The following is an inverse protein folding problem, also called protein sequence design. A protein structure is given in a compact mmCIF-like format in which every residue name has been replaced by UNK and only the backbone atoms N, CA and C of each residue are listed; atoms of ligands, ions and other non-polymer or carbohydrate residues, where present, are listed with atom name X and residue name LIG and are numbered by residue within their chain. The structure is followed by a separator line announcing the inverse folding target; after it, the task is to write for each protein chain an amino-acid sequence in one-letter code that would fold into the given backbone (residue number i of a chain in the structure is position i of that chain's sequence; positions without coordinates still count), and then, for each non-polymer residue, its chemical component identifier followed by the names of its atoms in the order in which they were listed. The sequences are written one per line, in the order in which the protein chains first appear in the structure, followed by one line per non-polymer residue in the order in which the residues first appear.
data_IF_867264212315
#
_entry.id   IF_867264212315
#
_cell.length_a   1.000
_cell.length_b   1.000
_cell.length_c   1.000
_cell.angle_alpha   90.00
_cell.angle_beta   90.00
_cell.angle_gamma   90.00
#
_symmetry.space_group_name_H-M   'P 1'
#
loop_
_entity.id
_entity.type
_entity.pdbx_description
1 polymer ?
#
# COMPACT_ATOMS: atom_id res chain seq x y z
N UNK A 1 -27.39 -41.88 19.77
CA UNK A 1 -26.39 -41.39 18.94
C UNK A 1 -25.59 -41.80 18.23
N UNK A 2 -25.48 -42.12 16.90
CA UNK A 2 -24.34 -43.23 16.03
C UNK A 2 -23.22 -42.46 16.26
N UNK A 3 -22.67 -43.04 15.97
CA UNK A 3 -20.64 -43.02 16.46
C UNK A 3 -20.61 -41.45 15.14
N UNK A 4 -21.66 -41.43 14.20
CA UNK A 4 -21.31 -40.49 12.88
C UNK A 4 -22.09 -39.39 13.41
N UNK A 5 -22.99 -39.23 13.98
CA UNK A 5 -23.91 -38.18 14.90
C UNK A 5 -22.61 -37.26 16.18
N UNK A 6 -21.85 -38.03 16.70
CA UNK A 6 -21.07 -37.83 17.48
C UNK A 6 -19.74 -36.91 16.64
N UNK A 7 -19.30 -37.27 16.19
CA UNK A 7 -18.28 -37.33 14.60
C UNK A 7 -18.53 -35.90 14.29
N UNK A 8 -19.64 -35.59 13.88
CA UNK A 8 -20.82 -33.96 12.81
C UNK A 8 -20.69 -33.64 13.98
N UNK A 9 -21.05 -33.67 15.32
CA UNK A 9 -21.38 -32.65 16.34
C UNK A 9 -19.74 -32.34 16.89
N UNK A 10 -18.80 -33.29 16.61
CA UNK A 10 -17.48 -32.41 17.41
C UNK A 10 -17.02 -31.81 16.03
N UNK A 11 -17.19 -31.97 14.88
CA UNK A 11 -16.44 -31.14 13.52
C UNK A 11 -17.56 -29.93 13.39
N UNK A 12 -18.53 -29.69 13.66
CA UNK A 12 -19.55 -28.48 14.14
C UNK A 12 -19.19 -27.41 14.65
N UNK A 13 -18.91 -28.28 16.09
CA UNK A 13 -18.38 -27.43 17.27
C UNK A 13 -16.71 -26.83 16.99
N UNK A 14 -16.28 -27.79 16.45
CA UNK A 14 -14.56 -27.55 15.82
C UNK A 14 -14.76 -26.21 15.04
N UNK A 15 -15.56 -26.22 13.67
CA UNK A 15 -15.70 -25.11 12.95
C UNK A 15 -16.24 -23.72 13.60
N UNK A 16 -17.28 -24.37 14.50
CA UNK A 16 -18.16 -22.83 15.61
C UNK A 16 -16.81 -22.11 16.15
N UNK A 17 -16.14 -22.87 17.03
CA UNK A 17 -14.98 -22.03 17.52
C UNK A 17 -13.77 -21.52 17.01
N UNK A 18 -13.38 -22.47 15.52
CA UNK A 18 -12.29 -21.56 14.72
C UNK A 18 -13.33 -20.18 13.85
N UNK A 19 -14.45 -20.42 13.63
CA UNK A 19 -15.25 -19.04 13.34
C UNK A 19 -14.86 -17.92 14.42
N UNK A 20 -15.22 -18.28 15.13
CA UNK A 20 -15.69 -16.96 16.53
C UNK A 20 -14.21 -16.71 17.09
N UNK A 21 -13.20 -17.57 16.72
CA UNK A 21 -12.00 -17.49 17.25
C UNK A 21 -11.48 -15.85 15.52
N UNK A 22 -11.51 -16.20 14.37
CA UNK A 22 -11.38 -16.08 13.42
C UNK A 22 -12.35 -14.08 13.67
N UNK A 23 -13.37 -14.24 14.11
CA UNK A 23 -13.75 -12.80 14.38
C UNK A 23 -13.44 -11.99 15.34
N UNK A 24 -12.57 -12.92 16.89
CA UNK A 24 -11.85 -12.01 17.59
C UNK A 24 -10.94 -11.65 17.00
N UNK A 25 -10.18 -12.32 16.43
CA UNK A 25 -9.00 -12.07 15.45
C UNK A 25 -8.97 -10.96 14.49
N UNK A 26 -10.16 -10.67 14.16
CA UNK A 26 -10.05 -9.67 13.15
C UNK A 26 -10.58 -8.74 13.30
N UNK A 27 -11.82 -9.06 14.75
CA UNK A 27 -11.55 -7.05 15.59
C UNK A 27 -10.71 -6.88 16.40
N UNK A 28 -9.76 -7.62 16.81
CA UNK A 28 -8.68 -6.80 17.19
C UNK A 28 -7.51 -6.55 16.39
N UNK A 29 -7.11 -7.17 15.27
CA UNK A 29 -6.78 -6.66 13.71
C UNK A 29 -6.86 -5.00 13.42
N UNK A 30 -8.70 -4.80 12.96
CA UNK A 30 -9.25 -3.98 13.41
C UNK A 30 -9.07 -2.49 14.05
N UNK A 31 -8.75 -3.27 15.47
CA UNK A 31 -8.62 -2.37 16.41
C UNK A 31 -7.09 -1.76 16.53
N UNK A 32 -6.06 -2.74 15.84
CA UNK A 32 -4.62 -2.33 15.56
C UNK A 32 -4.86 -0.77 15.05
N UNK A 33 -5.23 -1.70 14.22
CA UNK A 33 -5.17 -0.64 12.65
C UNK A 33 -5.71 0.69 12.82
N UNK A 34 -6.79 1.37 13.88
CA UNK A 34 -7.53 2.25 14.46
C UNK A 34 -6.25 2.57 15.27
N UNK A 35 -5.47 2.40 16.40
CA UNK A 35 -4.35 2.51 16.83
C UNK A 35 -3.74 3.58 16.15
N UNK A 36 -3.27 3.00 14.97
CA UNK A 36 -2.18 3.37 14.26
C UNK A 36 -2.46 4.67 13.62
N UNK A 37 -3.64 5.34 13.47
CA UNK A 37 -4.23 6.16 12.63
C UNK A 37 -4.06 7.03 14.35
N UNK A 38 -4.34 7.04 15.41
CA UNK A 38 -4.20 7.88 16.53
C UNK A 38 -2.84 8.14 16.81
N UNK A 39 -1.91 7.33 16.56
CA UNK A 39 -0.69 7.24 16.70
C UNK A 39 -0.25 8.41 15.53
N UNK A 40 -0.37 8.67 14.65
CA UNK A 40 -0.08 9.57 13.53
C UNK A 40 -0.30 10.73 14.14
N UNK A 41 -1.28 10.89 14.53
CA UNK A 41 -1.81 12.96 15.28
C UNK A 41 -0.63 12.14 16.47
N UNK A 42 -0.26 11.97 17.30
CA UNK A 42 0.94 12.16 18.06
C UNK A 42 2.26 12.23 17.61
N UNK A 43 2.31 11.60 15.85
CA UNK A 43 3.63 11.63 15.17
C UNK A 43 3.46 13.21 14.70
N UNK A 44 2.36 13.44 14.29
CA UNK A 44 2.22 14.65 13.56
C UNK A 44 2.71 16.11 14.26
N UNK A 45 2.48 16.13 15.61
CA UNK A 45 2.97 17.32 16.85
C UNK A 45 4.92 17.29 16.58
N UNK A 46 5.44 16.16 16.07
CA UNK A 46 6.80 16.28 16.24
C UNK A 46 7.37 16.15 14.63
N UNK A 47 6.12 16.08 13.35
CA UNK A 47 6.76 15.96 12.37
C UNK A 47 6.87 17.83 12.00
N UNK A 48 8.19 17.85 11.15
CA UNK A 48 8.28 18.93 10.55
C UNK A 48 7.76 20.15 9.75
N UNK A 49 7.76 21.04 9.60
CA UNK A 49 7.11 21.59 8.25
C UNK A 49 6.95 21.30 7.44
N UNK A 50 5.77 20.97 6.65
CA UNK A 50 5.77 20.76 4.91
C UNK A 50 6.11 19.29 4.76
N UNK A 51 6.10 18.48 5.28
CA UNK A 51 6.70 17.05 5.52
C UNK A 51 6.48 16.19 4.04
N UNK A 52 7.44 15.49 3.23
CA UNK A 52 7.31 14.72 2.31
C UNK A 52 6.85 13.49 2.83
N UNK A 53 5.49 13.41 2.42
CA UNK A 53 4.54 12.19 2.67
C UNK A 53 4.98 10.91 1.87
N UNK A 54 4.79 9.69 2.33
CA UNK A 54 4.92 8.66 1.89
C UNK A 54 3.28 7.95 2.35
N UNK A 55 2.49 8.07 1.34
CA UNK A 55 1.28 7.76 1.52
C UNK A 55 0.69 6.40 0.71
N UNK A 56 0.14 5.08 1.77
CA UNK A 56 -0.19 4.15 0.64
C UNK A 56 -0.86 2.78 1.92
N UNK A 57 -0.98 1.39 1.89
CA UNK A 57 -1.20 0.63 2.28
C UNK A 57 0.12 -0.38 2.97
N UNK A 58 0.25 -1.24 3.15
CA UNK A 58 1.35 -2.52 4.56
C UNK A 58 2.27 -2.01 3.08
N UNK A 59 2.54 -1.70 2.15
CA UNK A 59 3.84 -2.19 1.48
C UNK A 59 4.34 -0.32 1.49
N UNK A 60 3.71 0.16 1.86
CA UNK A 60 4.13 2.25 2.62
C UNK A 60 4.14 1.50 4.19
N UNK A 61 3.58 0.95 5.21
CA UNK A 61 3.88 1.09 6.36
C UNK A 61 4.99 0.30 6.66
N UNK A 62 4.91 -0.76 6.15
CA UNK A 62 6.02 -1.91 6.54
C UNK A 62 7.65 -0.71 6.02
N UNK A 63 7.76 0.17 4.89
CA UNK A 63 8.87 0.84 4.49
C UNK A 63 9.56 1.92 5.45
N UNK A 64 10.69 1.34 6.02
CA UNK A 64 11.19 2.09 7.54
C UNK A 64 11.76 3.30 6.82
N UNK A 65 11.01 4.36 6.34
CA UNK A 65 11.50 5.89 5.50
C UNK A 65 11.63 6.87 6.23
N UNK A 66 11.58 6.67 7.56
CA UNK A 66 12.52 7.34 8.59
C UNK A 66 14.13 7.24 8.53
N UNK A 67 14.45 6.15 8.63
CA UNK A 67 15.92 5.30 8.92
C UNK A 67 16.57 5.37 6.92
N UNK A 68 15.78 4.99 5.77
CA UNK A 68 16.29 5.21 4.59
C UNK A 68 16.15 6.54 4.09
N UNK A 69 15.17 8.04 4.11
CA UNK A 69 15.72 9.15 3.93
C UNK A 69 16.07 10.09 4.79
N UNK A 70 16.42 9.43 6.33
CA UNK A 70 17.23 10.55 7.08
C UNK A 70 18.31 11.02 5.98
N UNK A 71 18.78 12.43 6.42
CA UNK A 71 18.26 13.70 6.73
C UNK A 71 17.40 14.35 6.30
N UNK A 72 16.02 13.60 5.58
CA UNK A 72 15.12 14.38 5.20
C UNK A 72 13.57 14.36 5.92
N UNK A 73 13.17 15.59 5.82
CA UNK A 73 11.97 15.53 6.47
C UNK A 73 11.07 14.68 5.85
N UNK A 74 10.90 13.68 5.87
CA UNK A 74 9.55 12.02 5.56
C UNK A 74 8.89 11.80 6.36
N UNK A 75 7.46 11.85 6.00
CA UNK A 75 6.39 10.97 6.98
C UNK A 75 5.92 9.92 6.64
N UNK A 76 5.91 8.94 7.18
CA UNK A 76 5.23 7.85 6.86
C UNK A 76 3.96 7.54 7.25
N UNK A 77 3.17 7.57 6.01
CA UNK A 77 1.48 6.95 6.33
C UNK A 77 0.90 6.36 5.99
N UNK A 78 1.19 5.00 5.53
CA UNK A 78 1.01 4.06 5.21
C UNK A 78 0.05 3.05 6.07
N UNK A 79 -0.89 2.46 5.81
CA UNK A 79 -1.75 1.47 7.03
C UNK A 79 -2.02 0.34 6.14
N UNK A 80 -1.50 -0.71 7.05
CA UNK A 80 -1.69 -2.04 6.80
C UNK A 80 -2.86 -2.46 6.25
N UNK A 81 -3.47 -3.06 5.38
CA UNK A 81 -4.54 -3.20 4.33
C UNK A 81 -5.07 -2.22 4.19
N UNK A 82 -5.32 -0.85 4.25
CA UNK A 82 -5.93 0.28 3.43
C UNK A 82 -6.06 -0.44 1.63
N UNK A 83 -7.02 0.13 1.52
CA UNK A 83 -7.88 -0.04 -0.23
C UNK A 83 -7.71 1.63 -0.46
N UNK A 84 -7.81 1.80 -1.89
CA UNK A 84 -8.31 3.16 -2.54
C UNK A 84 -9.44 3.88 -1.45
N UNK A 85 -10.16 3.26 -0.93
CA UNK A 85 -11.06 4.20 0.02
C UNK A 85 -11.65 4.00 1.00
N UNK A 86 -9.99 3.38 2.03
CA UNK A 86 -9.99 3.68 2.79
C UNK A 86 -9.01 4.90 3.26
N UNK A 87 -7.72 4.78 2.11
CA UNK A 87 -6.93 5.87 2.15
C UNK A 87 -7.70 7.71 1.81
N UNK A 88 -8.78 7.57 0.64
CA UNK A 88 -9.27 8.29 0.94
C UNK A 88 -10.36 8.90 2.05
N UNK A 89 -10.93 8.06 3.10
CA UNK A 89 -11.55 8.46 4.06
C UNK A 89 -10.66 8.84 5.02
N UNK A 90 -9.45 8.98 4.91
CA UNK A 90 -8.40 9.46 6.28
C UNK A 90 -7.72 10.86 5.16
N UNK A 91 -8.39 10.90 4.32
CA UNK A 91 -6.97 11.23 3.17
C UNK A 91 -6.90 13.12 3.93
N UNK A 92 -8.22 13.75 4.94
CA UNK A 92 -8.22 15.05 5.66
C UNK A 92 -7.11 14.88 6.31
N UNK A 93 -6.84 13.75 7.03
CA UNK A 93 -5.44 13.93 8.07
C UNK A 93 -4.61 14.08 7.57
N UNK A 94 -3.91 13.81 6.15
CA UNK A 94 -2.88 13.55 5.73
C UNK A 94 -2.53 15.59 4.80
N UNK A 95 -3.79 15.84 4.35
CA UNK A 95 -4.04 17.56 4.03
C UNK A 95 -3.44 18.31 5.42
N UNK A 96 -3.66 17.69 6.93
CA UNK A 96 -4.08 18.92 7.66
C UNK A 96 -2.25 18.40 7.71
N UNK A 97 -1.61 17.75 7.73
CA UNK A 97 0.34 17.99 8.06
C UNK A 97 0.73 19.05 6.35
N UNK A 98 -0.62 19.34 6.02
CA UNK A 98 0.41 20.54 4.79
C UNK A 98 1.32 19.76 3.92
N UNK A 99 1.24 18.61 3.66
CA UNK A 99 3.11 18.21 2.95
C UNK A 99 3.36 18.99 1.90
N UNK A 100 4.69 19.12 1.34
CA UNK A 100 4.84 19.53 0.05
C UNK A 100 4.76 18.83 -0.95
N UNK A 101 5.02 17.76 -0.62
CA UNK A 101 4.80 16.58 -1.90
C UNK A 101 4.15 15.42 -1.06
N UNK A 102 3.30 14.43 -1.68
CA UNK A 102 2.92 12.80 -1.28
C UNK A 102 3.39 12.34 -3.00
N UNK A 103 4.27 11.47 -2.28
CA UNK A 103 4.92 9.75 -2.75
C UNK A 103 3.15 9.09 -2.67
N UNK A 104 2.64 8.36 -3.16
CA UNK A 104 1.50 8.04 -3.41
C UNK A 104 1.47 6.63 -4.11
N UNK A 105 1.05 5.31 -2.75
CA UNK A 105 1.19 4.09 -3.34
C UNK A 105 0.45 3.26 -3.31
N UNK A 106 -1.01 3.13 -3.83
CA UNK A 106 -2.26 2.27 -2.95
C UNK A 106 -3.08 1.08 -4.44
N UNK A 107 -3.52 0.72 -3.86
CA UNK A 107 -4.67 -0.58 -5.17
C UNK A 107 -4.31 -1.87 -4.82
N UNK A 108 -3.20 -2.52 -4.81
CA UNK A 108 -2.97 -3.72 -4.24
C UNK A 108 -4.39 -4.27 -3.58
N UNK A 109 -4.43 -3.71 -2.46
CA UNK A 109 -5.81 -4.33 -1.91
C UNK A 109 -7.07 -4.37 -2.06
N UNK A 110 -7.05 -3.26 -3.32
CA UNK A 110 -8.57 -2.84 -3.79
C UNK A 110 -8.54 -4.87 -4.92
N UNK A 111 -7.53 -4.66 -5.51
CA UNK A 111 -7.38 -5.94 -6.69
C UNK A 111 -7.69 -7.36 -5.85
N UNK A 112 -7.16 -7.28 -4.65
CA UNK A 112 -7.24 -8.61 -4.09
C UNK A 112 -8.77 -9.03 -3.21
N UNK A 113 -8.76 -7.80 -2.78
CA UNK A 113 -10.55 -7.86 -2.49
C UNK A 113 -11.80 -8.13 -3.02
N UNK A 114 -11.53 -7.20 -4.06
CA UNK A 114 -12.63 -7.41 -5.35
C UNK A 114 -12.55 -7.77 -6.44
N UNK A 115 -11.48 -8.68 -6.61
CA UNK A 115 -10.92 -10.16 -7.56
C UNK A 115 -11.28 -9.54 -8.71
N UNK A 116 -12.04 -10.08 -9.56
CA UNK A 116 -12.29 -9.53 -10.86
C UNK A 116 -13.16 -8.79 -11.21
N UNK A 117 -14.40 -8.44 -10.25
CA UNK A 117 -15.12 -7.35 -10.82
C UNK A 117 -14.26 -5.97 -10.70
N UNK A 118 -13.50 -5.71 -10.16
CA UNK A 118 -12.32 -4.69 -10.07
C UNK A 118 -11.80 -4.62 -11.32
N UNK A 119 -11.95 -3.64 -12.58
CA UNK A 119 -11.21 -3.21 -13.64
C UNK A 119 -9.85 -2.23 -13.39
N UNK A 120 -9.34 -1.93 -14.24
CA UNK A 120 -8.09 -1.18 -13.95
C UNK A 120 -8.10 -0.21 -14.27
N UNK A 121 -9.43 0.57 -15.39
CA UNK A 121 -10.04 1.56 -15.25
C UNK A 121 -10.44 2.26 -14.03
N UNK A 122 -11.63 0.94 -12.90
CA UNK A 122 -12.03 1.54 -12.25
C UNK A 122 -11.22 2.02 -11.02
N UNK A 123 -9.85 1.31 -11.01
CA UNK A 123 -9.01 1.32 -9.78
C UNK A 123 -7.83 2.52 -10.17
N UNK A 124 -7.91 2.87 -11.59
CA UNK A 124 -7.57 4.12 -12.31
C UNK A 124 -7.78 5.07 -11.78
N UNK A 125 -9.66 5.78 -11.91
CA UNK A 125 -10.31 6.75 -11.27
C UNK A 125 -10.25 6.54 -9.73
N UNK A 126 -9.90 5.20 -9.20
CA UNK A 126 -10.60 5.47 -7.30
C UNK A 126 -9.17 6.05 -6.86
N UNK A 127 -7.57 5.48 -7.51
CA UNK A 127 -6.28 6.18 -7.08
C UNK A 127 -6.38 7.40 -8.21
N UNK A 128 -6.59 8.24 -9.11
CA UNK A 128 -7.08 9.29 -9.23
C UNK A 128 -7.86 10.82 -8.22
N UNK A 129 -8.86 9.94 -7.89
CA UNK A 129 -9.78 10.91 -7.20
C UNK A 129 -9.18 11.08 -5.34
N UNK A 130 -7.85 9.99 -5.59
CA UNK A 130 -6.73 10.72 -3.96
C UNK A 130 -5.92 11.96 -4.70
N UNK A 131 -5.76 11.85 -5.99
CA UNK A 131 -4.36 12.24 -6.51
C UNK A 131 -5.31 13.90 -6.87
N UNK A 132 -6.75 13.89 -7.27
CA UNK A 132 -7.39 14.84 -7.53
C UNK A 132 -7.35 15.80 -6.44
N UNK A 133 -7.60 15.15 -5.06
CA UNK A 133 -8.20 15.67 -4.02
C UNK A 133 -6.62 16.38 -2.93
N UNK A 134 -5.44 15.64 -3.58
CA UNK A 134 -4.08 16.09 -3.24
C UNK A 134 -4.00 17.74 -4.12
N UNK A 135 -4.21 17.59 -5.31
CA UNK A 135 -3.48 18.73 -5.96
C UNK A 135 -3.89 19.70 -5.82
N UNK A 136 -6.21 19.37 -5.50
CA UNK A 136 -6.86 20.54 -5.47
C UNK A 136 -6.52 21.45 -4.03
N UNK A 137 -4.99 20.97 -3.12
CA UNK A 137 -5.27 21.41 -2.08
C UNK A 137 -3.49 22.35 -1.90
N UNK A 138 -2.90 21.99 -3.71
CA UNK A 138 -1.93 22.33 -3.68
C UNK A 138 -0.87 21.81 -3.44
N UNK A 139 -0.84 20.37 -3.03
CA UNK A 139 -0.20 19.50 -3.15
C UNK A 139 1.03 18.81 -3.88
N UNK A 140 2.19 18.41 -4.27
CA UNK A 140 2.76 17.82 -5.34
C UNK A 140 2.58 16.45 -4.80
N UNK A 141 2.50 15.68 -6.37
CA UNK A 141 2.29 14.31 -6.13
C UNK A 141 3.04 13.54 -7.12
N UNK A 142 3.68 13.02 -6.39
CA UNK A 142 4.49 11.48 -7.26
C UNK A 142 3.89 10.24 -7.08
N UNK A 143 2.90 9.80 -8.17
CA UNK A 143 2.41 8.30 -7.84
C UNK A 143 3.36 6.91 -8.52
N UNK A 144 3.22 6.41 -7.49
CA UNK A 144 4.48 5.15 -7.82
C UNK A 144 3.13 4.18 -8.51
N UNK A 145 4.13 3.25 -9.30
CA UNK A 145 3.14 1.99 -9.69
C UNK A 145 3.18 1.20 -8.67
N UNK A 146 1.88 -0.07 -8.86
CA UNK A 146 1.86 -0.50 -7.79
C UNK A 146 2.48 -2.10 -8.14
N UNK A 147 3.09 -2.77 -7.07
CA UNK A 147 4.35 -3.09 -6.74
C UNK A 147 4.27 -4.96 -7.64
N UNK A 148 5.07 -5.82 -8.11
CA UNK A 148 4.40 -7.12 -8.88
C UNK A 148 4.39 -7.65 -7.52
N UNK A 149 3.87 -8.92 -7.94
CA UNK A 149 3.60 -9.65 -6.73
C UNK A 149 4.35 -11.74 -7.11
N UNK A 150 4.42 -12.12 -6.06
CA UNK A 150 5.43 -13.16 -6.53
C UNK A 150 4.16 -14.56 -6.23
N UNK A 151 3.72 -15.59 -7.35
CA UNK A 151 2.22 -16.33 -6.99
C UNK A 151 2.99 -17.85 -6.29
N UNK A 152 3.95 -18.26 -6.19
CA UNK A 152 4.60 -19.69 -5.74
C UNK A 152 3.59 -19.61 -4.48
N UNK A 153 3.85 -20.93 -4.73
CA UNK A 153 3.69 -21.74 -3.05
C UNK A 153 4.12 -21.31 -1.90
N UNK A 154 3.07 -20.41 -1.39
CA UNK A 154 4.03 -20.07 -0.26
C UNK A 154 2.67 -20.32 1.69
N UNK A 155 3.48 -20.68 2.72
CA UNK A 155 2.64 -21.47 3.03
C UNK A 155 1.44 -20.38 4.17
N UNK A 156 2.05 -19.14 4.20
CA UNK A 156 1.49 -18.23 4.89
C UNK A 156 0.29 -17.29 4.32
N UNK A 157 0.78 -17.25 3.02
CA UNK A 157 -0.38 -16.38 1.98
C UNK A 157 -0.79 -17.60 1.34
N UNK A 158 -1.92 -17.84 1.49
CA UNK A 158 -3.15 -18.21 0.05
C UNK A 158 -2.81 -18.03 -1.10
N UNK A 159 -2.30 -18.81 -1.84
CA UNK A 159 -2.94 -18.57 -3.10
C UNK A 159 -4.28 -18.23 -3.85
N UNK A 160 -5.29 -18.16 -2.77
CA UNK A 160 -6.31 -17.67 -3.33
C UNK A 160 -6.49 -15.96 -2.83
N UNK A 161 -5.51 -15.76 -1.91
CA UNK A 161 -5.64 -14.41 -1.82
C UNK A 161 -4.64 -13.54 -2.89
N UNK A 162 -3.65 -14.15 -3.13
CA UNK A 162 -2.88 -13.68 -4.81
C UNK A 162 -3.65 -14.34 -6.20
N UNK A 163 -4.43 -14.93 -5.75
CA UNK A 163 -5.23 -15.13 -7.45
C UNK A 163 -5.64 -13.56 -8.09
N UNK A 164 -6.17 -12.99 -7.20
CA UNK A 164 -7.10 -11.68 -7.52
C UNK A 164 -6.17 -10.45 -7.82
N UNK A 165 -4.80 -10.66 -7.09
CA UNK A 165 -3.41 -9.32 -7.54
C UNK A 165 -2.71 -10.05 -8.05
N UNK A 166 -2.59 -10.83 -9.80
CA UNK A 166 -2.03 -11.53 -10.64
C UNK A 166 -1.37 -10.25 -11.25
N UNK A 167 -0.27 -10.49 -11.68
CA UNK A 167 0.86 -9.47 -12.77
C UNK A 167 0.06 -9.02 -13.90
N UNK A 168 -0.49 -9.82 -14.16
CA UNK A 168 -1.32 -9.03 -15.55
C UNK A 168 -2.32 -7.67 -15.51
N UNK A 169 -3.04 -8.07 -13.91
CA UNK A 169 -4.15 -7.24 -13.90
C UNK A 169 -3.29 -5.82 -13.18
N UNK A 170 -1.80 -6.23 -12.37
CA UNK A 170 -0.94 -5.24 -11.60
C UNK A 170 -0.46 -4.44 -13.08
N UNK A 171 -0.27 -5.02 -14.10
CA UNK A 171 0.45 -4.26 -15.79
C UNK A 171 -0.49 -3.47 -15.90
N UNK A 172 -1.51 -4.01 -16.15
CA UNK A 172 -3.15 -3.75 -16.65
C UNK A 172 -3.44 -2.05 -15.77
N UNK A 173 -3.33 -2.30 -14.75
CA UNK A 173 -3.62 -1.29 -13.69
C UNK A 173 -2.30 0.24 -14.13
N UNK A 174 -1.13 -0.17 -13.78
CA UNK A 174 -0.08 0.54 -14.01
C UNK A 174 0.30 1.15 -15.50
N UNK A 175 -0.14 0.72 -16.18
CA UNK A 175 -0.24 1.43 -17.77
C UNK A 175 -1.61 2.39 -18.11
N UNK A 176 -2.37 2.21 -17.22
CA UNK A 176 -3.26 3.09 -17.43
C UNK A 176 -3.04 4.49 -16.29
N UNK A 177 -2.41 4.32 -14.54
CA UNK A 177 -2.19 5.48 -14.09
C UNK A 177 -0.85 6.03 -14.68
N UNK A 178 0.32 5.40 -15.18
CA UNK A 178 1.32 5.96 -16.15
C UNK A 178 0.44 6.77 -17.43
N UNK A 179 -0.04 6.44 -18.39
CA UNK A 179 -0.94 7.30 -19.21
C UNK A 179 -1.74 8.67 -18.64
N UNK A 180 -2.24 8.25 -17.58
CA UNK A 180 -3.34 8.96 -17.10
C UNK A 180 -2.57 10.49 -16.49
N UNK A 181 -1.45 9.70 -15.44
CA UNK A 181 0.09 10.68 -15.29
C UNK A 181 0.56 11.27 -15.71
N UNK A 182 0.82 10.88 -16.66
CA UNK A 182 1.70 11.23 -17.98
C UNK A 182 0.47 13.10 -18.59
N UNK A 183 -0.83 12.26 -18.58
CA UNK A 183 -1.89 13.49 -19.54
C UNK A 183 -2.13 14.38 -18.28
N UNK A 184 -1.66 14.26 -17.14
CA UNK A 184 -2.04 15.09 -16.19
C UNK A 184 -0.55 16.01 -15.80
N UNK A 185 0.15 15.54 -16.65
CA UNK A 185 1.71 16.38 -16.60
C UNK A 185 2.60 16.34 -15.05
N UNK A 186 2.07 15.12 -14.60
CA UNK A 186 2.33 14.40 -13.12
C UNK A 186 3.63 13.55 -13.39
N UNK A 187 4.50 13.50 -12.19
CA UNK A 187 5.68 12.52 -12.12
C UNK A 187 5.21 10.95 -11.55
N UNK A 188 5.38 10.38 -12.41
CA UNK A 188 4.55 8.60 -12.61
C UNK A 188 6.36 7.50 -12.19
N UNK A 189 6.59 7.01 -11.40
CA UNK A 189 7.68 6.24 -10.97
C UNK A 189 7.40 4.72 -11.42
N UNK A 190 7.86 4.34 -11.92
CA UNK A 190 8.01 2.96 -12.09
C UNK A 190 8.95 1.44 -11.10
N UNK A 191 8.16 1.77 -9.81
CA UNK A 191 8.65 1.16 -9.15
C UNK A 191 8.62 -0.26 -9.43
N UNK A 192 7.82 -0.90 -9.73
CA UNK A 192 7.37 -2.04 -10.34
C UNK A 192 8.38 -2.67 -11.01
N UNK A 193 8.93 -2.11 -11.95
CA UNK A 193 10.36 -2.65 -12.91
C UNK A 193 11.57 -2.76 -11.96
N UNK A 194 11.57 -1.99 -11.39
CA UNK A 194 12.95 -1.90 -10.28
C UNK A 194 12.77 -3.88 -9.34
N UNK A 195 11.81 -4.08 -9.09
CA UNK A 195 11.33 -5.08 -8.61
C UNK A 195 10.95 -6.68 -9.05
N UNK A 196 10.76 -6.14 -10.55
CA UNK A 196 10.27 -7.76 -11.16
C UNK A 196 11.86 -7.95 -11.81
N UNK A 197 11.91 -9.19 -11.71
CA UNK A 197 12.79 -10.45 -12.40
C UNK A 197 12.42 -10.62 -14.01
N UNK A 198 13.36 -11.82 -14.50
CA UNK A 198 13.38 -11.65 -15.53
C UNK A 198 11.67 -12.11 -16.03
N UNK A 199 11.09 -12.98 -15.56
CA UNK A 199 10.03 -13.91 -16.04
C UNK A 199 8.43 -12.65 -15.69
N UNK A 200 8.60 -11.47 -15.07
CA UNK A 200 7.47 -10.91 -14.39
C UNK A 200 7.29 -10.88 -12.99
N UNK A 201 7.55 -11.63 -12.00
CA UNK A 201 7.38 -11.91 -10.97
C UNK A 201 8.04 -10.80 -10.04
N UNK A 202 7.77 -10.80 -8.51
CA UNK A 202 8.34 -9.98 -7.68
C UNK A 202 9.85 -11.16 -7.67
N UNK A 203 10.91 -10.25 -7.42
CA UNK A 203 12.02 -11.18 -7.20
C UNK A 203 12.06 -11.96 -5.92
N UNK A 204 12.75 -12.97 -5.99
CA UNK A 204 12.86 -13.82 -4.97
C UNK A 204 13.11 -13.38 -3.73
N UNK A 205 14.13 -13.16 -3.78
CA UNK A 205 14.60 -12.35 -2.69
C UNK A 205 14.10 -10.80 -1.91
N UNK A 206 13.44 -10.80 -2.92
CA UNK A 206 12.59 -9.02 -2.33
C UNK A 206 11.44 -9.49 -1.72
N UNK A 207 10.60 -11.02 -1.68
CA UNK A 207 9.78 -11.20 -0.81
C UNK A 207 9.39 -12.56 0.14
N UNK A 208 9.11 -12.43 1.54
CA UNK A 208 9.04 -13.79 2.02
C UNK A 208 7.83 -14.83 1.54
N UNK A 209 6.31 -13.75 0.99
CA UNK A 209 5.25 -14.77 1.07
C UNK A 209 4.56 -14.31 -0.15
N UNK A 210 5.13 -13.93 -0.98
CA UNK A 210 4.64 -13.28 -2.26
C UNK A 210 4.29 -11.79 -2.50
N UNK A 211 3.85 -11.15 -1.22
CA UNK A 211 3.35 -9.72 -2.06
C UNK A 211 4.09 -8.48 -0.87
N UNK A 212 4.50 -8.90 0.70
CA UNK A 212 5.40 -7.95 1.51
C UNK A 212 6.77 -8.13 1.12
N UNK A 213 7.35 -6.83 1.02
CA UNK A 213 8.60 -6.86 0.64
C UNK A 213 9.79 -6.84 1.99
N UNK A 214 10.86 -6.98 1.52
CA UNK A 214 11.92 -7.66 2.60
C UNK A 214 12.71 -6.46 2.57
N UNK A 215 13.65 -6.15 3.36
CA UNK A 215 14.39 -4.90 3.45
C UNK A 215 15.16 -4.22 1.92
N UNK A 216 16.25 -5.61 1.66
CA UNK A 216 16.68 -5.22 0.43
C UNK A 216 15.80 -4.88 -0.83
N UNK A 217 14.41 -5.24 -1.08
CA UNK A 217 13.48 -4.80 -1.52
C UNK A 217 13.66 -3.05 -1.28
N UNK A 218 13.29 -3.07 -0.31
CA UNK A 218 12.93 -1.31 0.07
C UNK A 218 14.28 -0.49 0.06
N UNK A 219 15.58 -0.95 0.12
CA UNK A 219 16.94 -0.33 -0.42
C UNK A 219 16.82 -0.08 -1.56
N UNK A 220 16.13 -1.19 -2.55
CA UNK A 220 16.32 -1.20 -4.12
C UNK A 220 15.36 0.11 -4.39
N UNK A 221 14.11 0.28 -3.85
CA UNK A 221 12.86 1.33 -4.06
C UNK A 221 13.85 2.32 -3.29
N UNK A 222 14.61 2.74 -2.15
CA UNK A 222 15.28 4.10 -2.23
C UNK A 222 15.78 4.23 -2.68
N UNK A 223 17.06 3.25 -3.27
CA UNK A 223 17.40 3.95 -4.38
C UNK A 223 17.22 4.20 -5.52
N UNK A 224 16.48 3.96 -6.38
CA UNK A 224 15.18 4.22 -7.57
C UNK A 224 14.69 5.65 -7.04
N UNK A 225 14.09 6.13 -5.92
CA UNK A 225 13.06 7.02 -5.66
C UNK A 225 14.33 7.99 -4.64
N UNK A 226 15.47 8.07 -4.02
CA UNK A 226 16.08 8.95 -3.49
C UNK A 226 16.36 9.89 -4.18
N UNK A 227 16.74 10.07 -6.01
CA UNK A 227 16.58 11.25 -6.72
C UNK A 227 15.36 12.12 -6.84
N UNK A 228 14.40 11.62 -6.90
CA UNK A 228 13.17 12.62 -6.44
C UNK A 228 12.51 12.88 -5.11
N UNK A 229 13.13 11.88 -4.26
CA UNK A 229 12.91 12.33 -2.73
C UNK A 229 14.00 14.07 -2.82
N UNK A 230 14.96 13.62 -3.36
CA UNK A 230 15.80 15.21 -3.09
C UNK A 230 15.30 16.61 -3.78
N UNK A 231 14.69 16.12 -4.93
CA UNK A 231 13.95 16.93 -5.79
C UNK A 231 12.82 17.79 -5.28
N UNK A 232 12.19 17.20 -4.40
CA UNK A 232 10.65 17.36 -3.26
C UNK A 232 11.24 17.80 -2.11
N UNK A 233 12.61 17.50 -1.56
CA UNK A 233 13.28 18.27 -0.40
C UNK A 233 13.72 19.39 -0.54
N UNK A 234 14.52 19.67 -2.30
CA UNK A 234 14.78 21.39 -2.75
C UNK A 234 13.60 21.89 -2.71
N UNK A 235 12.80 21.48 -3.46
CA UNK A 235 10.96 22.23 -3.57
C UNK A 235 10.53 22.77 -2.24
N UNK A 236 10.62 21.88 -1.04
CA UNK A 236 9.65 22.08 -0.37
C UNK A 236 10.65 23.29 0.59
N UNK A 237 12.32 23.04 0.51
CA UNK A 237 13.19 23.90 1.19
C UNK A 237 13.22 25.52 0.21
N UNK A 238 12.91 26.00 -0.99
CA UNK A 238 12.67 27.27 -1.98
C UNK A 238 11.60 27.91 -1.58
N UNK A 239 10.06 27.03 -0.85
CA UNK A 239 9.34 27.39 -0.40
C UNK A 239 8.92 27.51 1.19
N UNK A 240 9.80 27.48 2.02
CA UNK A 240 10.32 27.85 3.59
C UNK A 240 10.31 29.63 3.63
#
# INVERSE_FOLDING_TARGET
MSPWEIILIVLLSVIIVLLVLGVIVYDRFKELMRKQRVGFVLQDEFAGEAPIVFLGDSLTDFYPTGEFYSPYNVANRGIACDTTADVQARLDEVIALRPSHVFLQIGINDLIREGKKLTAEILCERVFKIVDALVAEGIEVTLLSLYPVRRKKYFIVSPAVLNHADNGRVNAANELLAKKAAAAGMEFCNVHAELTDGTGELKKEFTLEGLHLTLPAYRQITRYLLPYVKRAEQTRMDNL
#
